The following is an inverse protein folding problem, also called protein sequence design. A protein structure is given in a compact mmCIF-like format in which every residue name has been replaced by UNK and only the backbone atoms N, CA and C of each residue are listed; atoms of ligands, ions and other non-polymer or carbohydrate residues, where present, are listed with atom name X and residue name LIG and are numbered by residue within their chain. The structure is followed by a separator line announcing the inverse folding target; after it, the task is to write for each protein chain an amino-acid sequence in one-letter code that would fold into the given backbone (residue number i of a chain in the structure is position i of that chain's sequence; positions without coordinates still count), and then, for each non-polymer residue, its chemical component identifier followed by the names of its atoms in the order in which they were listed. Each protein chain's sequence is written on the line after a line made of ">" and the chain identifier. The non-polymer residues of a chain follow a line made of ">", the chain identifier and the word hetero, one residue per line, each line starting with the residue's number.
data_IF_801061503953
#
_entry.id   IF_801061503953
#
_cell.length_a   1.000
_cell.length_b   1.000
_cell.length_c   1.000
_cell.angle_alpha   90.00
_cell.angle_beta   90.00
_cell.angle_gamma   90.00
#
_symmetry.space_group_name_H-M   'P 1'
#
loop_
_entity.id
_entity.type
_entity.pdbx_description
1 polymer ?
#
# COMPACT_ATOMS: atom_id res chain seq x y z
N UNK A 1 8.50 31.51 -3.40
CA UNK A 1 8.51 31.67 -1.61
C UNK A 1 8.85 30.02 -1.10
N UNK A 2 9.82 30.25 -0.49
CA UNK A 2 10.86 29.04 -0.20
C UNK A 2 10.37 28.16 1.23
N UNK A 3 9.89 27.01 1.41
CA UNK A 3 9.63 26.92 2.25
C UNK A 3 10.61 26.74 3.26
N UNK A 4 10.59 27.06 4.53
CA UNK A 4 11.79 27.16 5.35
C UNK A 4 11.98 25.90 5.39
N UNK A 5 13.77 25.23 5.42
CA UNK A 5 14.25 23.92 5.45
C UNK A 5 13.75 23.42 7.25
N UNK A 6 12.51 22.43 6.68
CA UNK A 6 12.62 21.67 8.05
C UNK A 6 13.42 20.43 8.13
N UNK A 7 14.91 20.51 8.77
CA UNK A 7 16.27 19.84 9.02
C UNK A 7 15.80 18.41 9.43
N UNK A 8 14.53 17.98 9.16
CA UNK A 8 14.01 16.74 9.39
C UNK A 8 13.20 16.20 8.52
N UNK A 9 13.01 15.00 7.24
CA UNK A 9 12.41 14.70 6.43
C UNK A 9 11.46 14.05 6.88
N UNK A 10 10.17 13.99 6.71
CA UNK A 10 8.94 13.10 7.19
C UNK A 10 8.67 12.23 5.83
N UNK A 11 8.75 10.98 6.43
CA UNK A 11 8.38 9.87 5.50
C UNK A 11 7.38 9.15 6.32
N UNK A 12 6.07 8.88 5.27
CA UNK A 12 4.72 8.52 6.05
C UNK A 12 4.85 7.26 4.74
N UNK A 13 4.82 5.92 5.59
CA UNK A 13 5.33 4.61 5.28
C UNK A 13 3.95 3.78 5.22
N UNK A 14 3.02 3.33 4.22
CA UNK A 14 1.81 2.53 4.03
C UNK A 14 2.64 1.58 3.08
N UNK A 15 2.09 0.01 4.27
CA UNK A 15 2.46 -1.05 3.47
C UNK A 15 1.31 -1.55 3.49
N UNK A 16 0.97 -2.31 2.07
CA UNK A 16 -0.58 -3.32 2.07
C UNK A 16 -0.54 -4.19 3.60
N UNK A 17 -1.75 -4.57 3.57
CA UNK A 17 -1.66 -5.23 5.28
C UNK A 17 -1.81 -6.68 4.84
N UNK A 18 -0.27 -6.98 5.28
CA UNK A 18 0.26 -8.37 4.73
C UNK A 18 1.46 -8.66 5.53
N UNK A 19 2.05 -9.53 6.29
CA UNK A 19 2.97 -9.96 6.46
C UNK A 19 3.76 -9.44 5.72
N UNK A 20 3.61 -10.08 4.53
CA UNK A 20 4.90 -10.28 3.43
C UNK A 20 4.93 -9.03 2.54
N UNK A 21 4.22 -7.76 3.31
CA UNK A 21 4.12 -6.34 2.63
C UNK A 21 5.14 -5.97 3.96
N UNK A 22 4.26 -5.80 4.84
CA UNK A 22 4.60 -5.23 6.26
C UNK A 22 6.46 -5.10 6.18
N UNK A 23 6.91 -6.59 6.84
CA UNK A 23 8.14 -6.76 7.53
C UNK A 23 9.27 -5.90 6.42
N UNK A 24 9.17 -6.39 5.08
CA UNK A 24 9.78 -5.56 3.99
C UNK A 24 9.89 -4.47 4.00
N UNK A 25 8.68 -3.52 3.70
CA UNK A 25 8.75 -1.86 4.53
C UNK A 25 9.41 -1.55 5.65
N UNK A 26 9.13 -2.54 6.84
CA UNK A 26 9.71 -2.14 8.29
C UNK A 26 11.41 -2.60 8.38
N UNK A 27 11.61 -3.68 7.60
CA UNK A 27 13.41 -3.53 7.58
C UNK A 27 14.07 -2.17 6.71
N UNK A 28 13.86 -1.78 5.26
CA UNK A 28 13.63 -0.37 4.64
C UNK A 28 13.75 1.03 5.34
N UNK A 29 13.01 0.84 6.12
CA UNK A 29 12.53 2.02 7.24
C UNK A 29 13.60 1.80 8.58
N UNK A 30 13.82 1.14 9.50
CA UNK A 30 14.74 0.42 9.95
C UNK A 30 16.34 1.05 9.53
N UNK A 31 16.39 0.57 7.81
CA UNK A 31 17.70 0.97 6.90
C UNK A 31 17.83 2.32 6.84
N UNK A 32 16.78 2.70 6.69
CA UNK A 32 16.77 4.12 6.19
C UNK A 32 17.33 5.34 7.76
N UNK A 33 16.32 4.76 8.59
CA UNK A 33 16.54 5.75 9.74
C UNK A 33 18.03 5.16 10.91
N UNK A 34 18.43 4.25 10.71
CA UNK A 34 19.62 3.73 11.25
C UNK A 34 21.05 4.65 9.90
N UNK A 35 21.32 4.75 8.85
CA UNK A 35 21.63 5.49 7.88
C UNK A 35 21.88 7.01 8.39
N UNK A 36 20.58 7.55 8.77
CA UNK A 36 20.47 9.17 8.87
C UNK A 36 19.42 9.19 10.08
N UNK A 37 19.88 8.95 11.11
CA UNK A 37 19.16 8.94 12.76
C UNK A 37 18.76 10.35 13.07
N UNK A 38 19.20 11.06 12.56
CA UNK A 38 19.28 12.86 13.18
C UNK A 38 18.17 13.58 11.91
N UNK A 39 17.95 13.28 10.74
CA UNK A 39 17.13 14.04 9.43
C UNK A 39 16.00 13.12 9.14
N UNK A 40 15.47 12.32 9.55
CA UNK A 40 14.50 11.26 9.24
C UNK A 40 13.55 10.82 10.27
N UNK A 41 12.27 11.22 10.27
CA UNK A 41 11.38 10.73 10.95
C UNK A 41 10.48 9.97 9.87
N UNK A 42 9.81 8.55 10.32
CA UNK A 42 9.05 8.24 9.56
C UNK A 42 7.92 7.52 10.34
N UNK A 43 6.35 7.94 9.73
CA UNK A 43 5.22 7.71 10.19
C UNK A 43 5.01 6.33 9.86
N UNK A 44 4.96 5.06 10.22
CA UNK A 44 4.73 3.68 9.59
C UNK A 44 3.22 3.38 9.56
N UNK A 45 2.26 3.48 9.08
CA UNK A 45 0.71 3.42 8.65
C UNK A 45 0.66 1.72 9.06
N UNK A 46 -0.16 1.62 9.91
CA UNK A 46 -0.81 0.33 9.82
C UNK A 46 -2.38 -0.04 10.49
N UNK A 47 -3.18 -1.23 9.77
CA UNK A 47 -4.77 -1.13 10.31
C UNK A 47 -4.78 -1.03 12.12
N UNK A 48 -5.74 -0.39 12.57
CA UNK A 48 -5.82 -1.03 14.50
C UNK A 48 -5.33 -2.82 14.14
N UNK A 49 -5.82 -3.64 13.84
CA UNK A 49 -5.79 -4.67 13.93
C UNK A 49 -4.03 -5.22 13.90
N UNK A 50 -3.61 -5.08 13.05
CA UNK A 50 -2.03 -4.89 12.48
C UNK A 50 -1.51 -4.48 13.75
N UNK A 51 -1.31 -2.92 14.59
CA UNK A 51 -0.85 -3.35 15.16
C UNK A 51 -0.47 -4.16 16.24
N UNK A 52 -1.90 -4.61 16.30
CA UNK A 52 -1.48 -5.71 17.92
C UNK A 52 -0.76 -6.99 17.07
N UNK A 53 -0.55 -7.04 15.72
CA UNK A 53 -0.15 -8.17 15.53
C UNK A 53 1.53 -8.03 15.14
N UNK A 54 1.78 -7.12 14.93
CA UNK A 54 3.44 -6.53 14.91
C UNK A 54 4.22 -6.20 16.08
N UNK A 55 3.43 -5.61 16.68
CA UNK A 55 4.10 -5.47 18.29
C UNK A 55 3.96 -6.21 19.09
N UNK A 56 5.38 -7.55 18.83
CA UNK A 56 5.70 -8.57 20.43
C UNK A 56 5.77 -7.60 21.80
N UNK A 57 4.88 -7.73 22.90
CA UNK A 57 4.84 -7.43 23.98
C UNK A 57 6.20 -6.53 24.35
N UNK A 58 7.71 -7.27 23.42
CA UNK A 58 8.85 -6.69 24.17
C UNK A 58 9.61 -6.40 23.32
N UNK A 59 9.35 -5.95 21.95
CA UNK A 59 10.33 -5.04 20.61
C UNK A 59 9.71 -3.67 20.99
N UNK A 60 10.39 -2.61 21.51
CA UNK A 60 10.57 -1.63 21.40
C UNK A 60 10.84 -1.22 20.13
N UNK A 61 10.24 -0.41 19.38
CA UNK A 61 11.17 0.00 18.09
C UNK A 61 12.20 0.62 18.39
N UNK A 62 13.45 -0.14 17.42
CA UNK A 62 14.87 -0.33 17.75
C UNK A 62 15.15 1.30 17.99
N UNK A 63 14.48 2.00 17.11
CA UNK A 63 14.66 4.11 17.23
C UNK A 63 13.80 3.97 17.24
N UNK A 64 13.96 5.91 17.88
CA UNK A 64 12.81 6.80 18.51
C UNK A 64 12.00 7.17 17.24
N UNK A 65 12.84 7.09 15.89
CA UNK A 65 12.33 8.06 15.30
C UNK A 65 11.51 7.08 14.06
N UNK A 66 10.76 6.01 14.33
CA UNK A 66 9.88 4.90 13.85
C UNK A 66 8.21 5.59 14.43
N UNK A 67 7.22 5.93 14.01
CA UNK A 67 6.34 6.24 14.62
C UNK A 67 4.89 5.25 14.41
N UNK A 68 4.44 4.20 15.08
CA UNK A 68 3.57 3.60 14.41
C UNK A 68 2.27 4.14 14.57
N UNK A 69 1.30 4.45 13.31
CA UNK A 69 0.39 5.04 13.56
C UNK A 69 -0.61 4.14 12.84
N UNK A 70 -2.17 3.94 13.42
CA UNK A 70 -3.43 3.47 12.44
C UNK A 70 -4.35 3.89 12.02
N UNK A 71 -4.94 3.31 10.88
CA UNK A 71 -6.21 3.87 10.16
C UNK A 71 -7.09 2.73 10.91
N UNK A 72 -8.51 3.14 11.07
CA UNK A 72 -9.42 1.88 11.06
C UNK A 72 -9.27 0.50 10.96
N UNK A 73 -9.76 -0.45 10.92
CA UNK A 73 -9.73 -1.74 10.26
C UNK A 73 -11.08 -1.59 9.41
N UNK A 74 -10.54 -1.53 8.03
CA UNK A 74 -11.83 -1.56 6.97
C UNK A 74 -11.59 -2.74 6.17
N UNK A 75 -10.89 -3.49 6.22
CA UNK A 75 -10.36 -4.85 5.62
C UNK A 75 -10.86 -5.82 6.72
N UNK A 76 -11.36 -7.27 5.86
CA UNK A 76 -11.12 -8.50 6.89
C UNK A 76 -9.69 -8.64 7.49
N UNK A 77 -10.18 -9.59 8.87
CA UNK A 77 -9.21 -9.96 9.63
C UNK A 77 -7.68 -10.57 8.67
N UNK A 78 -6.67 -10.04 9.18
CA UNK A 78 -5.63 -11.40 8.82
C UNK A 78 -5.73 -13.01 8.81
N UNK A 79 -6.23 -13.12 9.90
CA UNK A 79 -6.64 -14.58 10.23
C UNK A 79 -7.83 -15.34 9.16
N UNK A 80 -8.58 -14.40 8.67
CA UNK A 80 -9.81 -15.45 8.44
C UNK A 80 -10.04 -14.27 6.61
N UNK A 81 -8.73 -13.63 6.14
CA UNK A 81 -9.00 -12.66 4.73
C UNK A 81 -9.14 -14.23 3.87
N UNK A 82 -8.41 -14.95 4.33
CA UNK A 82 -8.15 -16.38 3.07
C UNK A 82 -9.73 -17.20 2.65
N UNK A 83 -10.51 -16.64 3.55
CA UNK A 83 -12.06 -17.42 3.44
C UNK A 83 -12.62 -16.37 2.52
N UNK A 84 -12.06 -15.72 1.94
CA UNK A 84 -12.71 -14.42 1.23
C UNK A 84 -11.70 -13.43 0.78
N UNK A 85 -10.72 -13.53 0.02
CA UNK A 85 -9.60 -13.59 -0.99
C UNK A 85 -9.84 -11.93 -1.69
N UNK A 86 -10.89 -12.25 -2.32
CA UNK A 86 -11.37 -10.76 -3.45
C UNK A 86 -12.29 -9.86 -2.73
N UNK A 87 -13.11 -10.45 -1.86
CA UNK A 87 -13.43 -9.42 -0.99
C UNK A 87 -12.42 -8.35 0.34
N UNK A 88 -11.31 -9.23 0.65
CA UNK A 88 -10.21 -8.55 1.21
C UNK A 88 -9.30 -7.75 0.07
N UNK A 89 -9.28 -7.85 -0.77
CA UNK A 89 -8.60 -7.14 -2.18
C UNK A 89 -9.52 -5.63 -1.91
N UNK A 90 -10.43 -6.04 -2.66
CA UNK A 90 -11.53 -5.44 -2.65
C UNK A 90 -11.16 -4.00 -1.81
N UNK A 91 -11.67 -4.17 -0.20
CA UNK A 91 -11.97 -3.73 0.83
C UNK A 91 -10.44 -2.58 0.44
N UNK A 92 -9.13 -3.55 0.43
CA UNK A 92 -8.23 -2.75 0.18
C UNK A 92 -8.04 -1.63 -0.75
N UNK A 93 -8.72 -1.99 -1.81
CA UNK A 93 -8.59 -0.72 -3.01
C UNK A 93 -9.53 0.27 -2.76
N UNK A 94 -10.62 0.07 -2.02
CA UNK A 94 -11.72 0.65 -2.00
C UNK A 94 -12.14 1.65 -0.59
N UNK A 95 -11.69 1.03 0.44
CA UNK A 95 -12.20 1.27 1.85
C UNK A 95 -10.83 1.89 2.69
N UNK A 96 -9.56 1.39 2.17
CA UNK A 96 -8.24 2.30 2.69
C UNK A 96 -7.87 3.69 2.79
N UNK A 97 -8.29 4.02 1.16
CA UNK A 97 -7.70 5.76 1.28
C UNK A 97 -8.62 6.28 1.84
N UNK A 98 -9.88 6.53 1.93
CA UNK A 98 -10.16 7.94 2.55
C UNK A 98 -10.03 7.49 4.13
N UNK A 99 -9.92 6.47 5.22
CA UNK A 99 -8.77 6.77 6.43
C UNK A 99 -7.48 6.98 6.12
N UNK A 100 -6.59 6.81 4.90
CA UNK A 100 -5.41 7.18 5.35
C UNK A 100 -5.45 8.74 4.48
N UNK A 101 -6.27 9.36 4.16
CA UNK A 101 -6.39 10.55 3.85
C UNK A 101 -6.59 11.13 5.04
N UNK A 102 -7.36 10.95 6.17
CA UNK A 102 -7.94 11.42 7.43
C UNK A 102 -7.12 11.50 8.22
N UNK A 103 -5.60 10.47 7.81
CA UNK A 103 -4.73 10.17 8.69
C UNK A 103 -3.43 11.04 8.34
N UNK A 104 -3.52 11.42 7.20
CA UNK A 104 -2.80 12.75 6.69
C UNK A 104 -2.78 14.30 7.07
N UNK A 105 -4.28 14.45 7.51
CA UNK A 105 -4.69 15.46 8.17
C UNK A 105 -4.72 15.80 9.27
N UNK A 106 -3.95 14.88 10.15
CA UNK A 106 -4.45 14.86 11.38
C UNK A 106 -2.50 15.09 11.61
N UNK A 107 -1.83 14.38 10.44
CA UNK A 107 -0.56 14.36 10.82
C UNK A 107 -0.26 16.30 10.88
N UNK A 108 1.13 16.69 12.23
CA UNK A 108 1.29 17.89 12.48
C UNK A 108 2.67 17.99 11.98
N UNK A 109 3.41 17.30 11.74
CA UNK A 109 4.64 17.76 10.96
C UNK A 109 4.62 17.26 9.30
N UNK A 110 5.22 18.35 8.62
CA UNK A 110 5.24 18.56 6.93
C UNK A 110 5.23 17.14 6.88
N UNK A 111 4.45 16.54 5.80
CA UNK A 111 4.93 15.02 4.93
C UNK A 111 5.75 15.54 3.63
N UNK A 112 6.98 14.96 3.78
CA UNK A 112 8.14 14.96 2.68
C UNK A 112 8.02 14.19 1.37
N UNK A 113 7.49 12.91 1.77
CA UNK A 113 7.34 11.75 0.97
C UNK A 113 6.53 10.78 1.45
N UNK A 114 5.91 9.89 0.70
CA UNK A 114 5.05 8.63 1.03
C UNK A 114 5.58 7.84 0.37
N UNK A 115 5.75 6.57 1.33
CA UNK A 115 6.47 5.45 0.80
C UNK A 115 5.24 4.19 0.81
N UNK A 116 4.65 3.95 -0.41
CA UNK A 116 3.43 3.20 -0.78
C UNK A 116 4.16 1.73 -1.01
N UNK A 117 3.33 0.42 -1.20
CA UNK A 117 3.15 -0.58 -1.60
C UNK A 117 2.43 -0.42 -2.88
N UNK A 118 3.11 -1.04 -3.84
CA UNK A 118 2.94 -0.88 -5.36
C UNK A 118 1.22 -1.16 -5.67
N UNK A 119 0.93 -2.32 -4.20
CA UNK A 119 -0.47 -2.91 -4.90
C UNK A 119 -1.77 -1.34 -4.78
N UNK A 120 -1.12 -0.28 -3.40
CA UNK A 120 -1.87 0.54 -3.41
C UNK A 120 -2.26 1.60 -3.61
N UNK A 121 -2.49 1.39 -5.28
CA UNK A 121 -2.60 2.25 -6.26
C UNK A 121 -2.99 3.69 -5.92
N UNK A 122 -4.34 3.72 -4.69
CA UNK A 122 -4.70 4.82 -4.40
C UNK A 122 -3.45 6.31 -3.74
N UNK A 123 -2.63 5.43 -3.54
CA UNK A 123 -1.94 5.79 -2.50
C UNK A 123 -0.96 7.40 -3.65
N UNK A 124 -0.64 6.72 -5.20
CA UNK A 124 -0.11 7.93 -6.10
C UNK A 124 -1.44 9.09 -5.97
N UNK A 125 -2.45 8.45 -6.39
CA UNK A 125 -3.53 9.35 -6.03
C UNK A 125 -3.31 10.76 -5.06
N UNK A 126 -3.96 10.18 -4.47
CA UNK A 126 -4.01 10.90 -2.84
C UNK A 126 -2.56 11.54 -2.91
N UNK A 127 -1.04 11.29 -3.11
CA UNK A 127 0.02 12.00 -3.20
C UNK A 127 -0.31 13.05 -3.96
N UNK A 128 -0.48 12.45 -5.89
CA UNK A 128 -0.64 13.87 -6.58
C UNK A 128 -1.79 14.87 -6.35
N UNK A 129 -2.64 14.78 -5.54
CA UNK A 129 -3.38 15.78 -4.86
C UNK A 129 -3.18 16.44 -3.78
N UNK A 130 -1.97 16.38 -3.25
CA UNK A 130 -1.82 16.64 -1.78
C UNK A 130 -0.11 17.43 -2.13
N UNK A 131 0.23 17.29 -3.55
CA UNK A 131 1.63 17.26 -4.14
C UNK A 131 2.89 17.20 -3.06
N UNK A 132 2.79 15.84 -3.10
CA UNK A 132 3.42 14.85 -2.00
C UNK A 132 3.97 13.66 -2.69
N UNK A 133 5.53 13.63 -3.00
CA UNK A 133 5.69 13.12 -3.95
C UNK A 133 5.73 11.51 -3.44
N UNK A 134 5.50 10.70 -3.85
CA UNK A 134 5.38 9.10 -3.62
C UNK A 134 6.40 8.10 -4.21
N UNK A 135 6.93 7.39 -3.79
CA UNK A 135 7.41 6.17 -3.91
C UNK A 135 6.98 5.05 -3.53
N UNK A 136 7.30 3.87 -5.07
CA UNK A 136 6.32 2.36 -4.80
C UNK A 136 7.27 1.78 -4.38
N UNK A 137 7.23 1.22 -3.57
CA UNK A 137 7.96 -0.08 -3.02
C UNK A 137 7.13 -1.37 -3.45
N UNK A 138 7.84 -2.51 -4.07
CA UNK A 138 7.53 -3.79 -4.95
C UNK A 138 8.28 -4.86 -3.49
N UNK A 139 7.81 -5.42 -3.15
CA UNK A 139 8.61 -6.38 -1.54
C UNK A 139 8.58 -7.87 -2.53
N UNK A 140 7.83 -7.98 -3.61
CA UNK A 140 8.16 -9.59 -4.34
C UNK A 140 9.49 -9.27 -5.11
N UNK A 141 9.46 -10.36 -5.98
CA UNK A 141 10.52 -10.67 -7.01
C UNK A 141 10.68 -9.89 -8.56
N UNK A 142 11.59 -9.20 -8.66
CA UNK A 142 11.67 -8.53 -10.40
C UNK A 142 11.14 -8.93 -11.04
N UNK A 143 11.24 -10.77 -10.77
CA UNK A 143 9.94 -11.57 -12.29
C UNK A 143 8.89 -11.52 -12.30
N UNK A 144 8.34 -11.26 -10.91
CA UNK A 144 6.77 -11.11 -10.50
C UNK A 144 6.57 -9.34 -10.91
N UNK A 145 7.41 -8.83 -10.82
CA UNK A 145 7.41 -7.48 -11.34
C UNK A 145 7.05 -7.12 -13.04
N UNK A 146 8.29 -7.55 -13.90
CA UNK A 146 8.54 -8.24 -15.25
C UNK A 146 7.05 -8.48 -15.66
N UNK A 147 6.51 -9.38 -15.46
CA UNK A 147 5.12 -10.30 -15.50
C UNK A 147 3.69 -9.47 -15.55
N UNK A 148 3.47 -8.67 -14.47
CA UNK A 148 2.49 -7.51 -14.23
C UNK A 148 2.74 -6.61 -15.45
N UNK A 149 3.95 -5.77 -15.00
CA UNK A 149 4.26 -4.92 -15.90
C UNK A 149 3.90 -5.24 -17.37
N UNK A 150 4.54 -5.98 -17.81
CA UNK A 150 4.49 -6.33 -19.29
C UNK A 150 2.56 -7.29 -19.74
N UNK A 151 1.99 -7.59 -18.65
CA UNK A 151 0.80 -8.17 -18.81
C UNK A 151 0.19 -8.40 -20.24
N UNK A 152 -0.02 -6.77 -20.63
CA UNK A 152 -0.38 -6.94 -21.66
C UNK A 152 0.07 -6.91 -23.46
N UNK A 153 1.25 -7.22 -22.54
CA UNK A 153 1.65 -7.62 -24.10
C UNK A 153 1.87 -9.03 -24.03
N UNK A 154 1.61 -9.67 -22.82
CA UNK A 154 1.72 -10.82 -22.70
C UNK A 154 0.21 -11.36 -23.44
N UNK A 155 -0.82 -11.07 -22.90
CA UNK A 155 -2.10 -10.56 -23.75
C UNK A 155 -1.91 -11.05 -25.34
N UNK A 156 -1.22 -9.67 -25.48
CA UNK A 156 -1.65 -9.79 -26.91
C UNK A 156 -1.10 -10.95 -27.59
N UNK A 157 0.04 -12.02 -27.20
CA UNK A 157 0.90 -12.75 -27.80
C UNK A 157 0.31 -14.43 -27.21
N UNK A 158 -1.11 -14.01 -26.42
CA UNK A 158 -1.75 -15.13 -26.11
C UNK A 158 -1.00 -16.01 -25.18
N UNK A 159 -0.43 -15.58 -24.27
CA UNK A 159 0.53 -16.32 -23.43
C UNK A 159 -0.03 -16.30 -22.21
N UNK A 160 -1.33 -15.98 -21.42
CA UNK A 160 -2.01 -15.86 -20.81
C UNK A 160 -2.44 -17.28 -20.45
N UNK A 161 -1.91 -18.21 -18.83
CA UNK A 161 -1.76 -19.66 -18.83
C UNK A 161 -3.76 -19.81 -18.44
N UNK A 162 -4.64 -18.79 -18.09
CA UNK A 162 -6.34 -18.94 -18.21
C UNK A 162 -6.82 -18.01 -18.84
N UNK A 163 -7.67 -19.08 -19.79
CA UNK A 163 -8.75 -18.04 -20.71
C UNK A 163 -9.82 -17.19 -19.73
N UNK A 164 -9.43 -15.96 -19.62
CA UNK A 164 -10.62 -15.39 -18.33
C UNK A 164 -12.05 -14.90 -19.15
N UNK A 165 -12.58 -15.44 -19.25
CA UNK A 165 -13.95 -15.52 -20.26
C UNK A 165 -14.29 -14.43 -18.97
N UNK A 166 -15.03 -13.38 -19.33
CA UNK A 166 -15.04 -12.29 -19.05
C UNK A 166 -16.93 -12.77 -18.95
N UNK A 167 -17.64 -13.25 -18.30
CA UNK A 167 -19.23 -13.29 -18.53
C UNK A 167 -19.34 -11.47 -18.69
N UNK A 168 -19.87 -10.96 -19.68
CA UNK A 168 -20.14 -10.23 -19.95
C UNK A 168 -21.43 -10.50 -20.14
N UNK A 169 -22.37 -10.59 -19.73
CA UNK A 169 -24.04 -10.99 -19.56
C UNK A 169 -24.96 -9.90 -20.34
N UNK A 170 -24.08 -9.34 -21.81
CA UNK A 170 -25.02 -8.73 -22.78
C UNK A 170 -24.37 -10.03 -23.89
N UNK A 171 -25.88 -11.09 -23.81
CA UNK A 171 -26.18 -11.34 -25.28
C UNK A 171 -27.40 -10.85 -26.06
N UNK A 172 -27.70 -10.19 -26.47
CA UNK A 172 -29.38 -9.43 -26.66
C UNK A 172 -29.61 -11.06 -27.30
N UNK A 173 -31.09 -10.90 -26.94
CA UNK A 173 -32.31 -11.37 -27.78
C UNK A 173 -32.33 -11.07 -29.13
N UNK A 174 -31.48 -11.56 -30.30
CA UNK A 174 -31.69 -11.46 -31.12
C UNK A 174 -32.97 -12.80 -31.85
N UNK A 175 -33.76 -12.22 -32.63
CA UNK A 175 -35.49 -13.54 -32.84
C UNK A 175 -34.58 -13.85 -34.51
N UNK A 176 -35.92 -14.80 -34.58
CA UNK A 176 -35.85 -15.73 -35.96
C UNK A 176 -35.34 -16.30 -36.56
N UNK A 177 -34.70 -17.33 -37.12
CA UNK A 177 -35.51 -18.21 -38.10
C UNK A 177 -35.22 -19.17 -38.38
N UNK A 178 -36.02 -20.81 -38.14
CA UNK A 178 -36.59 -21.45 -38.90
C UNK A 178 -37.79 -22.40 -38.10
#
# INVERSE_FOLDING_TARGET
>A
MERPATDCCHVVAMPYPGRGHINPMMNICEEIVSRKPHNILITFVVTEEWLGLIRPRNRPSMHDNIRFVTIPNVVPSEHDRSKDLDAFVEAVFRKMEGPFEELLDRIEVPVSAIVADSHLLWALDVGNRRNIPVASLWPMSASVFSVIYHFELLKQNGHLPVQLSVDTGLTSKSEDMK
#
